data_IF_704751239897
#
_entry.id   IF_704751239897
#
_cell.length_a   1.000
_cell.length_b   1.000
_cell.length_c   1.000
_cell.angle_alpha   90.00
_cell.angle_beta   90.00
_cell.angle_gamma   90.00
#
_symmetry.space_group_name_H-M   'P 1'
#
loop_
_entity.id
_entity.type
_entity.pdbx_description
1 polymer ?
#
# COMPACT_ATOMS: atom_id res chain seq x y z
N UNK A 1 -15.93 25.83 -33.98
CA UNK A 1 -15.83 25.08 -32.72
C UNK A 1 -17.04 24.31 -32.04
N UNK A 2 -17.19 23.10 -32.28
CA UNK A 2 -17.50 22.85 -31.28
C UNK A 2 -16.50 21.57 -30.33
N UNK A 3 -17.33 21.69 -29.01
CA UNK A 3 -16.43 21.06 -27.99
C UNK A 3 -16.79 20.02 -27.93
N UNK A 4 -16.58 18.53 -27.92
CA UNK A 4 -17.27 16.84 -27.56
C UNK A 4 -17.10 17.13 -26.05
N UNK A 5 -18.16 17.47 -25.09
CA UNK A 5 -18.70 16.52 -24.05
C UNK A 5 -19.14 14.98 -24.38
N UNK A 6 -17.85 13.87 -24.28
CA UNK A 6 -17.77 13.25 -23.65
C UNK A 6 -19.56 12.53 -22.89
N UNK A 7 -20.64 12.59 -23.41
CA UNK A 7 -21.25 11.60 -22.54
C UNK A 7 -20.99 9.97 -22.56
N UNK A 8 -20.29 9.58 -21.52
CA UNK A 8 -19.94 8.14 -21.06
C UNK A 8 -20.64 7.95 -20.07
N UNK A 9 -22.35 8.18 -19.90
CA UNK A 9 -23.03 8.29 -18.70
C UNK A 9 -23.09 6.31 -19.21
N UNK A 10 -22.49 5.41 -17.83
CA UNK A 10 -22.95 4.03 -17.09
C UNK A 10 -22.13 4.21 -16.02
N UNK A 11 -23.29 3.96 -15.02
CA UNK A 11 -22.91 3.41 -13.74
C UNK A 11 -22.40 4.40 -12.67
N UNK A 12 -22.56 5.70 -12.06
CA UNK A 12 -22.01 5.51 -10.84
C UNK A 12 -23.49 5.04 -9.80
N UNK A 13 -23.06 3.88 -10.27
CA UNK A 13 -24.03 2.78 -9.29
C UNK A 13 -23.82 2.58 -7.93
N UNK A 14 -24.35 3.21 -7.47
CA UNK A 14 -24.58 3.19 -5.53
C UNK A 14 -22.96 3.61 -4.80
N UNK A 15 -22.84 4.79 -4.58
CA UNK A 15 -21.76 4.93 -3.47
C UNK A 15 -22.34 4.81 -2.08
N UNK A 16 -22.62 3.36 -2.17
CA UNK A 16 -22.96 3.21 -0.28
C UNK A 16 -21.62 3.21 0.01
N UNK A 17 -21.81 3.52 1.31
CA UNK A 17 -20.67 3.98 2.21
C UNK A 17 -19.74 2.55 2.63
N UNK A 18 -20.26 1.56 2.71
CA UNK A 18 -20.11 0.55 2.75
C UNK A 18 -19.27 -0.22 1.87
N UNK A 19 -19.23 -0.15 0.63
CA UNK A 19 -18.67 -0.25 -0.54
C UNK A 19 -16.96 -0.13 -0.48
N UNK A 20 -17.09 1.51 0.11
CA UNK A 20 -15.62 2.29 -0.06
C UNK A 20 -14.63 1.56 1.27
N UNK A 21 -15.16 1.25 2.43
CA UNK A 21 -14.45 0.55 3.76
C UNK A 21 -14.22 -0.61 3.43
N UNK A 22 -15.36 -1.42 2.98
CA UNK A 22 -14.44 -2.76 2.60
C UNK A 22 -13.24 -2.75 1.39
N UNK A 23 -13.14 -2.03 0.49
CA UNK A 23 -12.02 -1.25 -0.57
C UNK A 23 -10.67 -1.31 -0.31
N UNK A 24 -10.96 -0.22 1.00
CA UNK A 24 -10.02 0.45 1.78
C UNK A 24 -9.21 -0.45 2.25
N UNK A 25 -10.27 -1.38 3.51
CA UNK A 25 -9.70 -2.18 3.91
C UNK A 25 -8.84 -3.05 3.14
N UNK A 26 -9.42 -3.56 2.07
CA UNK A 26 -8.78 -4.37 0.60
C UNK A 26 -7.46 -4.53 0.20
N UNK A 27 -7.33 -2.76 0.38
CA UNK A 27 -6.21 -2.36 0.14
C UNK A 27 -4.82 -2.26 0.67
N UNK A 28 -5.27 -1.92 2.07
CA UNK A 28 -4.59 -1.62 3.12
C UNK A 28 -3.99 -3.55 3.51
N UNK A 29 -5.06 -4.55 3.47
CA UNK A 29 -4.36 -6.15 3.88
C UNK A 29 -2.85 -6.15 2.45
N UNK A 30 -2.99 -5.45 1.47
CA UNK A 30 -2.59 -6.09 -0.05
C UNK A 30 -1.25 -5.46 0.56
N UNK A 31 -1.33 -4.16 0.92
CA UNK A 31 -0.09 -3.26 1.42
C UNK A 31 0.67 -4.25 2.55
N UNK A 32 -0.09 -4.66 3.30
CA UNK A 32 0.62 -4.94 4.62
C UNK A 32 1.66 -6.24 4.37
N UNK A 33 0.51 -7.50 2.91
CA UNK A 33 1.15 -8.35 2.69
C UNK A 33 2.45 -8.61 2.36
N UNK A 34 2.66 -7.61 1.29
CA UNK A 34 3.20 -6.79 0.27
C UNK A 34 4.99 -6.48 1.00
N UNK A 35 4.51 -5.65 2.14
CA UNK A 35 5.49 -5.00 3.27
C UNK A 35 6.08 -6.50 3.85
N UNK A 36 4.66 -7.29 4.63
CA UNK A 36 5.25 -8.71 5.35
C UNK A 36 6.91 -9.49 4.43
N UNK A 37 6.37 -9.57 2.93
CA UNK A 37 6.92 -10.61 2.01
C UNK A 37 7.94 -10.22 2.02
N UNK A 38 8.27 -8.64 1.67
CA UNK A 38 9.67 -8.03 1.44
C UNK A 38 10.58 -7.67 2.76
N UNK A 39 9.82 -7.78 4.32
CA UNK A 39 10.82 -7.61 4.93
C UNK A 39 11.47 -9.63 5.64
N UNK A 40 10.12 -10.58 5.46
CA UNK A 40 10.66 -11.46 4.97
C UNK A 40 11.96 -11.92 3.97
N UNK A 41 11.88 -11.77 2.77
CA UNK A 41 12.75 -11.65 2.00
C UNK A 41 14.25 -11.62 2.88
N UNK A 42 13.82 -9.93 2.73
CA UNK A 42 15.34 -9.41 3.67
C UNK A 42 16.04 -10.08 4.18
N UNK A 43 14.96 -10.49 5.82
CA UNK A 43 15.44 -11.61 6.95
C UNK A 43 16.13 -12.70 6.54
N UNK A 44 15.95 -13.22 5.84
CA UNK A 44 16.61 -14.67 5.06
C UNK A 44 17.93 -14.54 4.68
N UNK A 45 17.73 -13.71 3.32
CA UNK A 45 19.27 -12.59 2.69
C UNK A 45 20.12 -11.95 3.13
N UNK A 46 20.02 -11.28 4.46
CA UNK A 46 20.39 -10.36 4.71
C UNK A 46 20.60 -10.16 6.46
N UNK A 47 21.84 -9.74 7.01
CA UNK A 47 21.86 -9.43 8.41
C UNK A 47 21.61 -7.86 8.53
N UNK A 48 20.96 -7.28 7.67
CA UNK A 48 20.70 -5.87 8.23
C UNK A 48 19.59 -5.68 8.69
N UNK A 49 19.31 -4.30 9.58
CA UNK A 49 17.99 -3.64 10.19
C UNK A 49 17.48 -3.60 9.00
N UNK A 50 15.82 -3.78 8.82
CA UNK A 50 15.04 -3.34 7.87
C UNK A 50 13.85 -2.63 8.73
N UNK A 51 12.72 -2.08 8.29
CA UNK A 51 11.63 -1.90 8.59
C UNK A 51 10.64 -1.49 7.24
N UNK A 52 9.24 -1.77 7.79
CA UNK A 52 8.29 -1.65 6.41
C UNK A 52 7.97 -0.46 6.18
N UNK A 53 7.76 -0.13 5.07
CA UNK A 53 6.99 1.42 4.93
C UNK A 53 5.91 1.32 3.32
N UNK A 54 4.88 1.89 3.75
CA UNK A 54 3.75 2.17 2.81
C UNK A 54 4.28 2.41 1.21
N UNK A 55 5.50 2.27 0.72
CA UNK A 55 5.70 3.29 0.10
C UNK A 55 4.82 2.53 -1.55
N UNK A 56 4.62 3.46 -2.69
CA UNK A 56 3.70 2.86 -3.54
C UNK A 56 4.61 2.97 -4.78
N UNK A 57 6.23 3.15 -4.51
CA UNK A 57 7.18 3.42 -5.40
C UNK A 57 8.54 2.09 -5.23
N UNK A 58 7.78 1.23 -4.73
CA UNK A 58 8.84 0.09 -4.58
C UNK A 58 9.67 0.11 -3.64
N UNK A 59 10.00 1.29 -2.69
CA UNK A 59 10.74 0.89 -1.21
C UNK A 59 9.69 0.81 -0.38
N UNK A 60 9.38 -0.78 -0.50
CA UNK A 60 8.13 -1.59 0.69
C UNK A 60 9.20 -1.87 1.75
N UNK A 61 10.33 -1.76 1.90
CA UNK A 61 11.35 -1.61 3.02
C UNK A 61 12.50 -0.72 2.75
N UNK A 62 12.83 -0.31 4.20
CA UNK A 62 13.83 0.46 4.41
C UNK A 62 14.89 0.04 5.51
N UNK A 63 16.59 -0.04 4.99
CA UNK A 63 17.71 -0.53 5.83
C UNK A 63 17.37 0.99 7.15
N UNK A 64 17.74 0.76 7.84
CA UNK A 64 18.32 1.45 9.05
C UNK A 64 19.30 1.09 9.84
N UNK A 65 19.30 1.81 11.00
CA UNK A 65 20.21 1.06 11.87
C UNK A 65 19.08 1.02 13.39
N UNK A 66 19.45 -0.12 14.13
CA UNK A 66 18.99 -0.95 15.34
C UNK A 66 18.47 0.04 15.79
N UNK A 67 17.04 0.32 16.66
CA UNK A 67 16.60 1.23 17.86
C UNK A 67 17.27 0.31 18.89
N UNK A 68 17.82 1.12 19.68
CA UNK A 68 18.22 1.01 21.14
C UNK A 68 17.03 1.74 22.10
N UNK A 69 16.74 1.21 22.48
CA UNK A 69 15.69 1.52 24.09
C UNK A 69 16.72 2.12 24.99
N UNK A 70 16.51 3.47 25.25
CA UNK A 70 17.11 4.28 26.64
C UNK A 70 16.09 3.17 27.59
N UNK A 71 17.37 2.59 28.74
CA UNK A 71 16.74 2.00 29.74
C UNK A 71 15.88 2.91 31.22
#
# INVERSE_FOLDING_TARGET
>A
GQNPQQTSGLIALARSPLNKDFRDHAEQQHIAAQQKAALQHAHAHSSGYFITQDSAFGNLILPVLPRLEAE
#
